data_IF_850086028037
#
_entry.id   IF_850086028037
#
_cell.length_a   1.000
_cell.length_b   1.000
_cell.length_c   1.000
_cell.angle_alpha   90.00
_cell.angle_beta   90.00
_cell.angle_gamma   90.00
#
_symmetry.space_group_name_H-M   'P 1'
#
loop_
_entity.id
_entity.type
_entity.pdbx_description
1 polymer ?
#
# COMPACT_ATOMS: atom_id res chain seq x y z
N UNK A 1 -6.48 7.40 16.01
CA UNK A 1 -4.61 7.95 16.08
C UNK A 1 -4.75 9.34 15.49
N UNK A 2 -3.84 10.29 16.21
CA UNK A 2 -4.07 11.18 15.36
C UNK A 2 -2.74 10.94 14.77
N UNK A 3 -2.71 11.43 13.69
CA UNK A 3 -1.80 10.98 12.73
C UNK A 3 -1.26 12.47 12.42
N UNK A 4 -1.35 13.36 11.89
CA UNK A 4 -1.52 15.03 11.96
C UNK A 4 -0.12 15.44 13.69
N UNK A 5 -0.34 15.16 14.38
CA UNK A 5 -0.02 15.85 15.67
C UNK A 5 0.97 14.70 15.94
N UNK A 6 1.15 13.23 15.78
CA UNK A 6 2.63 12.77 15.33
C UNK A 6 3.64 12.99 14.32
N UNK A 7 3.03 13.32 13.18
CA UNK A 7 3.86 14.03 12.12
C UNK A 7 4.74 14.83 12.47
N UNK A 8 3.73 15.89 12.99
CA UNK A 8 4.32 17.30 13.48
C UNK A 8 5.29 16.92 14.35
N UNK A 9 5.31 16.21 15.25
CA UNK A 9 6.08 15.87 16.50
C UNK A 9 7.37 14.97 16.37
N UNK A 10 6.93 14.34 14.97
CA UNK A 10 8.53 13.79 14.20
C UNK A 10 9.20 14.73 13.42
N UNK A 11 8.44 15.33 12.85
CA UNK A 11 9.16 16.42 11.91
C UNK A 11 10.18 17.88 12.77
N UNK A 12 9.12 18.15 14.27
CA UNK A 12 10.04 18.67 15.06
C UNK A 12 11.03 18.13 15.55
N UNK A 13 10.89 16.58 15.91
CA UNK A 13 12.04 15.87 16.74
C UNK A 13 13.28 16.18 15.78
N UNK A 14 13.01 15.93 14.33
CA UNK A 14 14.05 15.45 13.44
C UNK A 14 14.44 16.95 12.56
N UNK A 15 14.40 17.98 13.54
CA UNK A 15 14.61 19.33 12.58
C UNK A 15 14.05 19.58 10.80
N UNK A 16 12.96 18.51 10.99
CA UNK A 16 12.32 18.87 9.16
C UNK A 16 11.33 19.77 9.15
N UNK A 17 11.48 20.08 7.68
CA UNK A 17 10.23 21.49 7.72
C UNK A 17 9.04 20.70 7.26
N UNK A 18 7.92 21.70 7.68
CA UNK A 18 6.13 20.92 7.45
C UNK A 18 6.05 21.99 6.27
N UNK A 19 5.79 21.18 5.18
CA UNK A 19 4.76 22.34 4.11
C UNK A 19 2.92 21.96 4.28
N UNK A 20 2.66 22.56 4.36
CA UNK A 20 1.13 22.51 3.66
C UNK A 20 0.45 20.71 3.12
N UNK A 21 1.39 20.82 1.86
CA UNK A 21 1.12 19.35 0.66
C UNK A 21 1.01 18.13 1.66
N UNK A 22 2.30 18.33 2.94
CA UNK A 22 2.55 17.07 3.51
C UNK A 22 1.66 16.81 4.41
N UNK A 23 1.28 17.90 5.26
CA UNK A 23 -0.05 17.43 6.60
C UNK A 23 -1.37 17.18 5.49
N UNK A 24 -1.56 17.93 4.55
CA UNK A 24 -2.67 17.06 3.27
C UNK A 24 -2.74 15.75 3.33
N UNK A 25 -1.42 15.45 2.72
CA UNK A 25 -1.12 14.16 2.59
C UNK A 25 -1.40 13.06 3.52
N UNK A 26 -1.00 13.88 4.20
CA UNK A 26 -1.30 12.77 5.90
C UNK A 26 -2.08 12.84 6.28
N UNK A 27 -3.43 13.39 6.12
CA UNK A 27 -4.98 13.61 6.35
C UNK A 27 -5.19 12.63 5.12
N UNK A 28 -4.76 12.84 4.04
CA UNK A 28 -5.68 11.53 3.08
C UNK A 28 -5.35 10.05 3.27
N UNK A 29 -4.16 9.98 3.75
CA UNK A 29 -3.41 8.50 4.66
C UNK A 29 -4.52 8.37 5.49
N UNK A 30 -4.87 9.15 6.51
CA UNK A 30 -5.30 8.60 7.94
C UNK A 30 -6.99 8.50 7.51
N UNK A 31 -7.46 9.18 6.43
CA UNK A 31 -8.64 8.77 5.63
C UNK A 31 -8.67 7.53 5.17
N UNK A 32 -7.50 7.18 4.30
CA UNK A 32 -7.37 5.98 3.68
C UNK A 32 -7.35 5.07 4.86
N UNK A 33 -6.00 5.15 5.92
CA UNK A 33 -6.05 4.15 6.86
C UNK A 33 -7.54 3.78 7.64
N UNK A 34 -8.78 4.72 7.94
CA UNK A 34 -9.50 4.49 8.96
C UNK A 34 -10.68 3.91 7.72
N UNK A 35 -10.96 4.22 6.41
CA UNK A 35 -11.41 3.53 5.65
C UNK A 35 -10.78 1.76 5.34
N UNK A 36 -10.21 1.49 5.26
CA UNK A 36 -9.82 -0.06 5.42
C UNK A 36 -9.56 -0.94 6.43
N UNK A 37 -9.13 0.28 7.59
CA UNK A 37 -8.86 -0.68 8.75
C UNK A 37 -9.63 -0.65 10.03
N UNK A 38 -9.88 0.35 10.33
CA UNK A 38 -10.99 1.36 11.25
C UNK A 38 -12.32 1.06 11.45
N UNK A 39 -12.90 0.37 10.12
CA UNK A 39 -14.34 -0.01 10.07
C UNK A 39 -14.85 -0.85 11.49
N UNK A 40 -15.63 -0.29 12.30
CA UNK A 40 -16.05 -1.11 13.22
C UNK A 40 -17.06 -2.30 12.31
N UNK A 41 -16.88 -3.10 12.87
CA UNK A 41 -17.39 -4.90 12.20
C UNK A 41 -19.01 -4.58 11.61
N UNK A 42 -19.83 -4.07 12.71
CA UNK A 42 -21.23 -3.25 11.70
C UNK A 42 -21.12 -2.61 11.06
N UNK A 43 -20.40 -1.28 10.77
CA UNK A 43 -20.45 -0.61 9.20
C UNK A 43 -20.02 -1.42 8.34
N UNK A 44 -18.86 -2.24 8.11
CA UNK A 44 -18.57 -3.08 7.14
C UNK A 44 -19.85 -4.03 6.57
N UNK A 45 -20.67 -4.23 7.50
CA UNK A 45 -21.83 -5.13 7.42
C UNK A 45 -23.11 -4.20 5.88
N UNK A 46 -23.32 -2.71 6.84
CA UNK A 46 -24.73 -1.93 6.34
C UNK A 46 -23.74 -0.92 5.20
N UNK A 47 -22.39 -1.02 5.24
CA UNK A 47 -22.17 0.33 4.32
C UNK A 47 -21.80 -0.05 2.84
N UNK A 48 -22.77 0.10 1.69
CA UNK A 48 -22.11 0.42 0.55
C UNK A 48 -20.64 0.29 -0.11
N UNK A 49 -20.31 1.57 1.15
CA UNK A 49 -18.66 2.35 1.20
C UNK A 49 -17.97 1.77 0.36
N UNK A 50 -17.19 2.16 -0.92
CA UNK A 50 -16.26 1.07 -1.44
C UNK A 50 -14.88 1.37 -0.25
N UNK A 51 -14.12 0.47 0.26
CA UNK A 51 -12.95 0.44 0.37
C UNK A 51 -12.09 0.69 -0.60
N UNK A 52 -11.33 1.65 -0.39
CA UNK A 52 -10.26 2.31 -1.55
C UNK A 52 -9.26 0.98 -1.29
N UNK A 53 -9.00 0.08 -2.05
CA UNK A 53 -7.99 -0.89 -2.06
C UNK A 53 -6.73 -0.28 -2.41
N UNK A 54 -6.29 0.38 -2.86
CA UNK A 54 -4.87 1.17 -3.17
C UNK A 54 -5.11 2.76 -2.91
N UNK A 55 -3.94 3.50 -2.44
CA UNK A 55 -3.71 4.68 -2.35
C UNK A 55 -2.37 4.82 -3.60
N UNK A 56 -2.35 5.89 -4.47
CA UNK A 56 -0.91 5.82 -5.66
C UNK A 56 -1.10 7.76 -4.93
N UNK A 57 0.51 7.62 -4.84
CA UNK A 57 1.33 8.68 -4.40
C UNK A 57 2.38 9.42 -5.91
N UNK A 58 1.76 9.95 -6.82
CA UNK A 58 2.53 10.99 -7.86
C UNK A 58 2.88 12.27 -7.31
N UNK A 59 3.62 12.87 -8.00
CA UNK A 59 4.86 14.26 -8.00
C UNK A 59 5.96 14.12 -8.11
N UNK A 60 6.38 15.64 -8.17
CA UNK A 60 8.05 15.42 -8.44
C UNK A 60 8.83 15.28 -7.45
N UNK A 61 10.14 14.63 -8.05
CA UNK A 61 10.91 14.42 -6.89
C UNK A 61 11.62 15.39 -6.32
N UNK A 62 11.87 14.94 -4.87
CA UNK A 62 12.27 16.03 -3.66
C UNK A 62 11.68 16.71 -2.68
N UNK A 63 9.62 16.53 -2.68
CA UNK A 63 8.83 17.00 -2.21
C UNK A 63 8.48 16.48 -1.01
N UNK A 64 9.21 15.54 -0.68
CA UNK A 64 9.10 14.71 0.80
C UNK A 64 7.85 13.56 0.73
N UNK A 65 7.94 12.83 -0.55
CA UNK A 65 6.73 12.05 -0.44
C UNK A 65 6.99 10.92 -0.22
N UNK A 66 8.32 9.85 0.04
CA UNK A 66 8.66 8.84 0.83
C UNK A 66 9.19 9.37 2.17
N UNK A 67 9.23 10.38 2.49
CA UNK A 67 9.53 10.52 4.25
C UNK A 67 8.51 10.41 4.54
N UNK A 68 7.11 11.20 4.14
CA UNK A 68 6.06 10.76 4.73
C UNK A 68 4.88 9.74 4.43
N UNK A 69 5.00 8.72 3.83
CA UNK A 69 4.74 7.77 3.31
C UNK A 69 5.32 6.69 4.49
N UNK A 70 6.99 6.64 4.38
CA UNK A 70 7.81 5.92 5.71
C UNK A 70 7.07 6.50 6.91
N UNK A 71 6.99 7.29 7.29
CA UNK A 71 6.55 7.87 8.40
C UNK A 71 5.01 7.06 8.72
N UNK A 72 3.74 7.60 7.63
CA UNK A 72 3.00 6.63 8.10
C UNK A 72 3.01 4.96 8.00
N UNK A 73 3.61 4.29 7.06
CA UNK A 73 4.03 2.58 7.43
C UNK A 73 4.17 2.88 8.48
N UNK A 74 5.84 3.27 9.16
CA UNK A 74 5.54 2.83 10.54
C UNK A 74 4.50 2.80 11.68
N UNK A 75 4.01 4.35 11.49
CA UNK A 75 2.78 4.16 12.43
C UNK A 75 1.47 3.47 12.42
N UNK A 76 1.31 2.35 11.41
CA UNK A 76 0.54 1.72 11.09
C UNK A 76 1.10 0.06 11.82
N UNK A 77 -0.53 0.02 12.55
CA UNK A 77 0.21 -1.60 13.52
C UNK A 77 -0.37 -3.13 12.58
N UNK A 78 -0.71 -2.20 11.43
CA UNK A 78 -1.20 -3.94 10.85
C UNK A 78 -0.04 -4.83 10.13
N UNK A 79 -0.33 -5.96 9.88
CA UNK A 79 0.74 -6.51 9.45
C UNK A 79 0.81 -5.99 7.77
N UNK A 80 2.23 -5.58 7.62
CA UNK A 80 2.97 -4.64 6.46
C UNK A 80 3.98 -5.14 6.18
N UNK A 81 3.73 -4.82 4.42
CA UNK A 81 5.37 -5.46 3.92
C UNK A 81 5.84 -4.07 2.89
N UNK A 82 6.64 -4.05 2.81
CA UNK A 82 7.56 -3.13 2.05
C UNK A 82 8.46 -4.05 0.79
N UNK A 83 7.92 -3.30 -0.71
CA UNK A 83 9.08 -4.10 -1.50
C UNK A 83 9.08 -3.22 -2.67
N UNK A 84 9.72 -3.20 -3.12
CA UNK A 84 10.16 -2.56 -4.55
C UNK A 84 9.03 -3.57 -5.55
N UNK A 85 8.44 -2.39 -6.37
CA UNK A 85 7.68 -2.85 -7.17
C UNK A 85 8.02 -4.30 -8.47
N UNK A 86 9.62 -3.94 -9.10
CA UNK A 86 10.77 -4.63 -9.79
C UNK A 86 10.60 -5.69 -9.20
N UNK A 87 11.24 -6.23 -7.78
CA UNK A 87 11.07 -7.31 -7.04
C UNK A 87 9.87 -8.12 -6.43
N UNK A 88 8.57 -7.38 -6.20
CA UNK A 88 7.79 -7.87 -6.37
C UNK A 88 7.14 -8.77 -8.00
N UNK A 89 7.24 -8.09 -9.01
CA UNK A 89 7.01 -8.54 -10.14
C UNK A 89 8.05 -9.79 -10.45
N UNK A 90 9.06 -9.70 -10.36
CA UNK A 90 9.64 -11.22 -10.28
C UNK A 90 9.44 -11.83 -9.49
N UNK A 91 9.34 -12.10 -8.28
CA UNK A 91 8.81 -13.44 -7.18
C UNK A 91 7.59 -13.27 -8.11
N UNK A 92 6.28 -12.56 -8.48
CA UNK A 92 5.39 -13.03 -9.21
C UNK A 92 5.27 -14.19 -10.44
N UNK A 93 6.33 -13.58 -11.37
CA UNK A 93 6.88 -13.94 -12.57
C UNK A 93 7.06 -15.61 -12.39
N UNK A 94 7.97 -15.39 -11.23
CA UNK A 94 8.78 -17.27 -10.85
C UNK A 94 7.58 -18.06 -9.78
N UNK A 95 6.90 -17.39 -9.12
CA UNK A 95 5.96 -18.30 -8.68
C UNK A 95 5.15 -19.27 -9.56
N UNK A 96 4.28 -18.05 -10.35
CA UNK A 96 3.53 -18.16 -11.73
C UNK A 96 4.11 -19.24 -12.85
N UNK A 97 5.22 -19.01 -12.91
CA UNK A 97 6.30 -20.12 -14.01
C UNK A 97 6.41 -21.72 -13.15
N UNK A 98 7.03 -21.61 -11.93
CA UNK A 98 7.09 -22.65 -11.46
C UNK A 98 5.63 -23.65 -11.48
N UNK A 99 4.75 -22.67 -10.98
CA UNK A 99 3.29 -23.93 -10.84
C UNK A 99 2.80 -24.21 -12.09
N UNK A 100 2.84 -23.16 -13.28
CA UNK A 100 2.76 -23.03 -14.61
C UNK A 100 2.97 -24.88 -14.98
N UNK A 101 3.88 -24.97 -14.92
CA UNK A 101 4.81 -26.43 -14.78
C UNK A 101 4.49 -27.19 -14.38
N UNK A 102 3.86 -27.29 -13.33
CA UNK A 102 2.93 -28.15 -12.20
C UNK A 102 1.85 -28.42 -13.01
N UNK A 103 1.72 -27.52 -14.01
CA UNK A 103 -0.34 -27.69 -14.56
C UNK A 103 -1.23 -27.58 -13.31
N UNK A 104 -0.41 -26.46 -12.19
CA UNK A 104 -1.89 -26.03 -11.25
C UNK A 104 -3.05 -25.01 -11.52
N UNK A 105 -3.69 -25.34 -11.01
CA UNK A 105 -5.18 -24.71 -11.46
C UNK A 105 -5.08 -22.89 -10.42
N UNK A 106 -5.79 -22.10 -10.53
CA UNK A 106 -5.76 -21.02 -10.05
C UNK A 106 -4.63 -20.44 -9.33
N UNK A 107 -3.65 -20.37 -10.11
CA UNK A 107 -1.99 -19.72 -9.39
C UNK A 107 -2.52 -18.56 -9.22
N UNK A 108 -2.51 -17.47 -9.77
CA UNK A 108 -3.21 -16.24 -9.05
C UNK A 108 -3.79 -16.21 -7.70
N UNK A 109 -4.77 -16.89 -7.79
CA UNK A 109 -5.68 -16.99 -6.34
C UNK A 109 -4.47 -16.97 -5.25
N UNK A 110 -4.11 -18.30 -5.90
CA UNK A 110 -2.57 -19.17 -4.39
C UNK A 110 -1.94 -18.13 -4.19
N UNK A 111 -1.31 -17.18 -5.23
CA UNK A 111 -0.04 -16.06 -5.00
C UNK A 111 -0.64 -15.14 -3.73
N UNK A 112 -2.09 -14.59 -4.53
CA UNK A 112 -3.46 -13.39 -3.74
C UNK A 112 -3.17 -14.15 -2.39
N UNK A 113 -3.34 -15.37 -2.09
CA UNK A 113 -3.62 -15.80 -1.12
C UNK A 113 -2.92 -15.89 -0.02
N UNK A 114 -1.33 -16.66 -0.56
CA UNK A 114 0.00 -16.38 0.34
C UNK A 114 0.23 -15.19 0.62
N UNK A 115 -0.16 -13.70 -0.38
CA UNK A 115 0.08 -12.65 0.20
C UNK A 115 -0.45 -12.04 1.16
N UNK A 116 -1.78 -11.95 1.08
CA UNK A 116 -2.83 -12.06 2.18
C UNK A 116 -2.74 -12.42 3.72
N UNK A 117 -1.96 -13.35 3.60
CA UNK A 117 -1.56 -14.38 4.68
C UNK A 117 -0.26 -13.54 5.80
N UNK A 118 0.44 -12.90 4.29
CA UNK A 118 1.38 -12.16 5.23
C UNK A 118 1.46 -10.64 5.45
N UNK A 119 1.02 -10.36 4.63
CA UNK A 119 0.46 -8.75 4.57
C UNK A 119 -1.36 -8.29 4.73
N UNK A 120 -1.60 -7.33 5.40
CA UNK A 120 -2.58 -6.72 5.39
C UNK A 120 -2.70 -5.16 4.33
N UNK A 121 -1.74 -4.81 4.79
CA UNK A 121 -0.89 -3.57 4.08
C UNK A 121 0.13 -3.81 3.13
N UNK A 122 0.08 -3.45 1.97
CA UNK A 122 1.65 -3.53 1.08
C UNK A 122 1.65 -1.97 0.69
N UNK A 123 3.01 -2.16 0.80
CA UNK A 123 4.01 -0.58 0.41
C UNK A 123 4.59 -1.14 -0.92
N UNK A 124 4.56 -0.31 -2.07
CA UNK A 124 5.52 -0.70 -2.99
C UNK A 124 6.42 0.85 -3.36
N UNK A 125 7.53 0.93 -3.11
CA UNK A 125 8.14 1.45 -3.64
C UNK A 125 8.87 1.65 -5.32
N UNK A 126 8.56 2.96 -5.63
CA UNK A 126 9.05 2.74 -7.31
C UNK A 126 8.53 2.54 -8.33
N UNK A 127 7.26 2.66 -8.16
CA UNK A 127 6.19 2.16 -8.49
C UNK A 127 6.13 2.35 -10.46
N UNK A 128 6.80 2.06 -11.15
CA UNK A 128 6.88 2.25 -12.12
C UNK A 128 6.33 1.39 -13.11
N UNK A 129 5.18 1.35 -13.90
CA UNK A 129 4.81 0.40 -14.91
C UNK A 129 5.76 0.75 -16.07
N UNK A 130 6.76 -0.27 -16.56
CA UNK A 130 7.57 -0.33 -17.26
C UNK A 130 7.28 -1.80 -18.04
N UNK A 131 6.46 -2.46 -17.60
CA UNK A 131 6.05 -3.76 -18.19
C UNK A 131 4.42 -3.73 -18.50
N UNK A 132 3.79 -3.82 -20.03
CA UNK A 132 2.18 -4.37 -20.52
C UNK A 132 1.28 -4.91 -19.74
N UNK A 133 2.68 -6.39 -19.07
CA UNK A 133 2.09 -7.69 -18.22
C UNK A 133 1.82 -7.35 -16.95
N UNK A 134 2.55 -6.30 -16.26
CA UNK A 134 1.76 -5.81 -15.34
C UNK A 134 0.53 -5.13 -15.09
N UNK A 135 0.24 -4.49 -15.66
CA UNK A 135 -1.39 -4.14 -16.22
C UNK A 135 -1.95 -5.06 -16.22
N UNK A 136 -2.40 -6.22 -16.92
CA UNK A 136 -3.25 -6.90 -16.99
C UNK A 136 -3.28 -7.63 -15.71
N UNK A 137 -2.35 -7.65 -14.68
CA UNK A 137 -3.06 -8.22 -13.03
C UNK A 137 -3.18 -7.37 -12.18
N UNK A 138 -3.52 -6.24 -12.50
CA UNK A 138 -4.08 -4.63 -11.79
C UNK A 138 -5.61 -5.23 -11.43
N UNK A 139 -6.05 -6.25 -11.67
CA UNK A 139 -7.53 -7.00 -12.00
C UNK A 139 -7.52 -7.87 -10.51
N UNK A 140 -6.34 -7.87 -9.86
CA UNK A 140 -6.70 -8.80 -8.62
C UNK A 140 -7.05 -8.59 -7.75
N UNK A 141 -7.76 -8.53 -6.63
CA UNK A 141 -8.44 -8.18 -5.27
C UNK A 141 -7.02 -8.64 -4.08
N UNK A 142 -6.00 -7.57 -4.47
CA UNK A 142 -4.70 -7.94 -3.67
C UNK A 142 -5.11 -7.00 -2.56
N UNK A 143 -4.05 -7.30 -1.35
CA UNK A 143 -4.00 -6.15 -0.16
C UNK A 143 -4.17 -5.13 -0.41
N UNK A 144 -4.52 -4.70 0.75
CA UNK A 144 -4.59 -2.82 0.48
C UNK A 144 -3.18 -2.34 0.31
N UNK A 145 -3.11 -1.62 -0.92
CA UNK A 145 -1.94 -1.25 -1.41
C UNK A 145 -1.67 0.38 -1.06
N UNK A 146 -0.17 0.57 -0.84
CA UNK A 146 0.55 2.28 -1.24
C UNK A 146 1.08 1.98 -2.24
N UNK A 147 1.18 2.76 -3.52
CA UNK A 147 2.03 3.00 -4.40
C UNK A 147 2.80 4.26 -4.52
N UNK A 148 3.99 4.55 -4.79
CA UNK A 148 5.01 5.46 -4.49
C UNK A 148 5.62 5.66 -5.88
#
# INVERSE_FOLDING_TARGET
>A
MNLNQSFQNHCKKNNLEINSNQLNLINELNNFYNLNFNKSFLKKVFSKDSSKPGFYLHGDVGVGKTMVLNFFFDQVGERKLRKHFNEFMLNFHDFFHERKEKNEENIINQFVKDLKSKASLIYFDEFQVTNIVAVSYTHLTLPTILLV
#
